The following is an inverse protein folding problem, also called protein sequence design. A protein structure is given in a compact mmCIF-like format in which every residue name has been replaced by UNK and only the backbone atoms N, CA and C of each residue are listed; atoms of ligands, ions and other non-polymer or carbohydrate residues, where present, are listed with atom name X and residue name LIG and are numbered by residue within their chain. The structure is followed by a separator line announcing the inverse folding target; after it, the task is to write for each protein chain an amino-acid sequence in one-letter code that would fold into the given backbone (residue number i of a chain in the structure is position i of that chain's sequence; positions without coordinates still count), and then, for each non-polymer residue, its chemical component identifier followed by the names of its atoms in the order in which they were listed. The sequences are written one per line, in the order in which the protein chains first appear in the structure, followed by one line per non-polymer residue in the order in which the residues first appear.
data_IF_122849303080
#
_entry.id   IF_122849303080
#
_cell.length_a   1.000
_cell.length_b   1.000
_cell.length_c   1.000
_cell.angle_alpha   90.00
_cell.angle_beta   90.00
_cell.angle_gamma   90.00
#
_symmetry.space_group_name_H-M   'P 1'
#
loop_
_entity.id
_entity.type
_entity.pdbx_description
1 polymer ?
#
# COMPACT_ATOMS: atom_id res chain seq x y z
N UNK A 1 18.78 -16.46 9.52
CA UNK A 1 18.32 -15.16 8.62
C UNK A 1 19.02 -14.52 8.18
N UNK A 2 19.20 -14.67 6.83
CA UNK A 2 19.46 -13.73 5.48
C UNK A 2 19.43 -12.44 6.64
N UNK A 3 20.47 -11.57 7.23
CA UNK A 3 20.26 -9.89 6.92
C UNK A 3 20.27 -9.39 5.56
N UNK A 4 19.63 -9.21 4.92
CA UNK A 4 19.36 -8.24 4.00
C UNK A 4 19.87 -7.07 4.56
N UNK A 5 20.83 -6.36 3.05
CA UNK A 5 21.06 -5.15 3.28
C UNK A 5 19.97 -4.45 3.47
N UNK A 6 19.83 -3.39 4.02
CA UNK A 6 18.49 -2.35 4.15
C UNK A 6 18.31 -1.86 2.61
N UNK A 7 19.54 -1.52 2.24
CA UNK A 7 19.19 -1.15 0.45
C UNK A 7 18.59 -1.80 -0.49
N UNK A 8 18.64 -2.96 0.14
CA UNK A 8 17.94 -3.92 -0.76
C UNK A 8 16.38 -3.87 -0.81
N UNK A 9 15.61 -3.38 0.75
CA UNK A 9 14.21 -2.67 0.46
C UNK A 9 14.44 -1.76 -0.39
N UNK A 10 15.01 -0.64 -0.01
CA UNK A 10 14.88 0.82 -1.08
C UNK A 10 14.66 0.24 -2.34
N UNK A 11 15.55 -0.90 -3.16
CA UNK A 11 15.51 -1.42 -4.29
C UNK A 11 14.66 -2.01 -4.97
N UNK A 12 13.97 -2.90 -3.86
CA UNK A 12 12.56 -3.48 -4.29
C UNK A 12 11.24 -2.14 -4.19
N UNK A 13 11.65 -1.22 -3.28
CA UNK A 13 10.17 -0.28 -3.60
C UNK A 13 10.77 0.54 -4.52
N UNK A 14 11.51 1.16 -5.13
CA UNK A 14 12.38 1.54 -6.06
C UNK A 14 11.14 0.97 -7.49
N UNK A 15 11.77 -0.42 -7.48
CA UNK A 15 11.28 -0.98 -8.60
C UNK A 15 9.55 -1.39 -8.66
N UNK A 16 9.17 -1.49 -7.68
CA UNK A 16 7.55 -1.33 -7.61
C UNK A 16 7.22 -0.02 -7.83
N UNK A 17 7.57 0.81 -7.44
CA UNK A 17 7.37 2.23 -7.91
C UNK A 17 6.91 2.15 -9.68
N UNK A 18 8.80 1.96 -9.96
CA UNK A 18 8.71 2.03 -11.55
C UNK A 18 6.97 1.08 -12.24
N UNK A 19 7.34 0.04 -12.06
CA UNK A 19 6.46 -1.09 -12.01
C UNK A 19 5.18 -0.19 -12.06
N UNK A 20 4.41 0.59 -11.33
CA UNK A 20 2.98 0.99 -10.90
C UNK A 20 2.32 1.96 -11.71
N UNK A 21 3.82 3.10 -12.32
CA UNK A 21 3.89 4.06 -12.88
C UNK A 21 3.99 3.42 -14.06
N UNK A 22 4.65 3.04 -15.06
CA UNK A 22 4.43 2.51 -16.56
C UNK A 22 3.14 1.63 -16.24
N UNK A 23 2.59 0.84 -15.50
CA UNK A 23 1.07 0.26 -15.27
C UNK A 23 0.50 1.54 -15.83
N UNK A 24 0.40 2.48 -15.09
CA UNK A 24 -0.65 3.66 -15.20
C UNK A 24 -0.94 4.36 -16.70
N UNK A 25 1.00 4.24 -17.19
CA UNK A 25 1.16 4.76 -18.80
C UNK A 25 -0.29 4.19 -19.31
N UNK A 26 0.56 2.86 -19.74
CA UNK A 26 -0.35 1.73 -19.87
C UNK A 26 -1.54 1.43 -20.35
N UNK A 27 -2.26 1.70 -19.13
CA UNK A 27 -4.08 2.03 -18.85
C UNK A 27 -4.17 3.14 -19.33
N UNK A 28 -3.62 4.29 -19.37
CA UNK A 28 -3.90 5.55 -20.12
C UNK A 28 -3.83 5.33 -21.62
N UNK A 29 -2.40 5.00 -21.98
CA UNK A 29 -2.35 4.57 -23.62
C UNK A 29 -3.57 3.78 -24.28
N UNK A 30 -4.22 3.02 -23.53
CA UNK A 30 -5.15 1.98 -23.54
C UNK A 30 -6.35 2.65 -23.74
N UNK A 31 -6.43 3.69 -22.80
CA UNK A 31 -8.24 3.54 -22.87
C UNK A 31 -8.79 5.29 -22.97
N UNK A 32 -7.28 6.09 -23.11
CA UNK A 32 -7.33 7.97 -23.09
C UNK A 32 -7.66 8.58 -21.51
N UNK A 33 -7.63 7.34 -20.97
CA UNK A 33 -7.91 8.46 -19.51
C UNK A 33 -6.92 7.65 -18.65
N UNK A 34 -6.43 8.91 -17.79
CA UNK A 34 -5.31 8.48 -16.86
C UNK A 34 -6.08 8.14 -15.44
N UNK A 35 -5.80 6.90 -15.32
CA UNK A 35 -5.76 6.18 -14.47
C UNK A 35 -5.75 6.64 -12.93
N UNK A 36 -6.66 7.07 -12.40
CA UNK A 36 -6.68 7.56 -10.90
C UNK A 36 -7.43 6.47 -10.07
N UNK A 37 -6.69 5.85 -8.94
CA UNK A 37 -7.21 5.24 -8.32
C UNK A 37 -8.94 5.75 -7.33
N UNK A 38 -9.50 4.71 -7.51
CA UNK A 38 -11.05 5.60 -7.13
C UNK A 38 -10.92 6.07 -5.69
N UNK A 39 -11.83 7.14 -5.22
CA UNK A 39 -11.58 7.69 -4.10
C UNK A 39 -11.35 6.83 -2.72
N UNK A 40 -13.03 5.96 -2.95
CA UNK A 40 -12.64 5.48 -2.25
C UNK A 40 -11.21 4.05 -1.40
N UNK A 41 -10.77 3.63 -2.73
CA UNK A 41 -9.43 2.86 -2.57
C UNK A 41 -8.13 3.87 -1.68
N UNK A 42 -8.37 4.96 -2.01
CA UNK A 42 -7.35 6.32 -1.15
C UNK A 42 -7.96 6.06 0.41
N UNK A 43 -9.26 6.54 0.66
CA UNK A 43 -9.59 6.86 1.92
C UNK A 43 -9.24 5.41 2.68
N UNK A 44 -9.55 3.98 1.71
CA UNK A 44 -9.00 2.86 2.71
C UNK A 44 -7.67 2.53 3.15
N UNK A 45 -6.87 3.41 2.01
CA UNK A 45 -5.10 3.22 2.07
C UNK A 45 -4.70 4.16 3.40
N UNK A 46 -5.61 5.25 2.98
CA UNK A 46 -5.44 6.69 4.63
C UNK A 46 -5.59 5.47 5.77
N UNK A 47 -6.72 5.07 6.14
CA UNK A 47 -6.75 4.15 7.09
C UNK A 47 -6.20 3.18 7.35
N UNK A 48 -5.74 2.60 6.55
CA UNK A 48 -4.63 1.64 6.77
C UNK A 48 -3.64 1.76 7.02
N UNK A 49 -3.02 3.52 6.78
CA UNK A 49 -1.83 3.99 7.33
C UNK A 49 -2.31 4.21 8.58
N UNK A 50 -3.18 4.99 9.25
CA UNK A 50 -3.36 5.06 10.03
C UNK A 50 -3.08 4.03 11.29
N UNK A 51 -3.77 2.95 11.18
CA UNK A 51 -3.79 1.67 11.92
C UNK A 51 -2.40 1.30 12.23
N UNK A 52 -1.69 1.69 10.63
CA UNK A 52 -0.36 0.74 11.18
C UNK A 52 0.73 2.02 11.55
N UNK A 53 0.27 3.15 11.44
CA UNK A 53 1.44 3.68 12.53
C UNK A 53 0.85 3.86 13.91
N UNK A 54 -0.35 3.71 14.31
CA UNK A 54 -0.90 3.13 15.83
C UNK A 54 -0.39 1.88 16.41
N UNK A 55 0.15 0.94 16.17
CA UNK A 55 0.47 -0.23 15.77
C UNK A 55 1.80 -0.58 16.60
N UNK A 56 1.35 -0.96 18.17
CA UNK A 56 3.11 -1.18 19.01
C UNK A 56 2.59 -2.72 19.65
N UNK A 57 3.07 -3.30 19.58
CA UNK A 57 2.98 -5.11 20.61
C UNK A 57 2.25 -5.14 21.08
N UNK A 58 2.21 -3.79 22.01
CA UNK A 58 1.24 -4.14 23.64
C UNK A 58 -0.03 -3.82 23.12
N UNK A 59 -0.51 -3.29 21.71
CA UNK A 59 -1.78 -2.82 21.31
C UNK A 59 -2.17 -4.05 20.07
N UNK A 60 -2.05 -4.92 20.14
CA UNK A 60 -2.32 -6.11 18.75
C UNK A 60 -2.94 -6.31 18.95
N UNK A 61 -3.68 -6.88 19.99
CA UNK A 61 -5.52 -6.98 19.87
C UNK A 61 -6.42 -6.25 19.07
N UNK A 62 -6.00 -4.49 19.29
CA UNK A 62 -6.99 -3.79 19.01
C UNK A 62 -6.83 -3.32 17.60
N UNK A 63 -5.11 -3.58 17.14
CA UNK A 63 -4.97 -3.62 15.92
C UNK A 63 -5.61 -4.46 15.05
N UNK A 64 -5.52 -5.69 15.53
CA UNK A 64 -6.09 -7.22 14.67
C UNK A 64 -7.55 -6.69 14.81
N UNK A 65 -8.13 -6.56 15.66
CA UNK A 65 -10.18 -5.99 15.45
C UNK A 65 -9.99 -4.74 14.42
N UNK A 66 -8.90 -3.61 14.26
CA UNK A 66 -9.58 -2.73 13.74
C UNK A 66 -8.98 -2.94 12.17
N UNK A 67 -8.04 -4.16 11.93
CA UNK A 67 -7.23 -4.50 10.44
C UNK A 67 -8.48 -5.86 9.97
N UNK A 68 -8.86 -6.72 10.96
CA UNK A 68 -10.58 -7.15 10.24
C UNK A 68 -11.76 -6.20 9.97
N UNK A 69 -12.18 -5.61 10.41
CA UNK A 69 -12.67 -4.72 10.01
C UNK A 69 -12.44 -3.73 8.57
N UNK A 70 -11.62 -3.97 8.21
CA UNK A 70 -10.61 -3.18 6.87
C UNK A 70 -11.04 -4.26 5.80
N UNK A 71 -11.16 -5.71 6.62
CA UNK A 71 -11.09 -6.88 5.52
C UNK A 71 -12.46 -7.18 4.90
N UNK A 72 -13.81 -6.69 5.93
CA UNK A 72 -15.00 -6.76 5.22
C UNK A 72 -15.64 -5.48 4.23
N UNK A 73 -14.54 -4.91 3.89
CA UNK A 73 -14.89 -3.61 2.99
C UNK A 73 -14.54 -3.88 1.77
#
# INVERSE_FOLDING_TARGET
MLKCHPLIYELIDWFRSEENLTNDKIIQAKTGFKYTRKPHYVKLDERIKEILNDYDKNNFDEFYDNFALIKDY
#
